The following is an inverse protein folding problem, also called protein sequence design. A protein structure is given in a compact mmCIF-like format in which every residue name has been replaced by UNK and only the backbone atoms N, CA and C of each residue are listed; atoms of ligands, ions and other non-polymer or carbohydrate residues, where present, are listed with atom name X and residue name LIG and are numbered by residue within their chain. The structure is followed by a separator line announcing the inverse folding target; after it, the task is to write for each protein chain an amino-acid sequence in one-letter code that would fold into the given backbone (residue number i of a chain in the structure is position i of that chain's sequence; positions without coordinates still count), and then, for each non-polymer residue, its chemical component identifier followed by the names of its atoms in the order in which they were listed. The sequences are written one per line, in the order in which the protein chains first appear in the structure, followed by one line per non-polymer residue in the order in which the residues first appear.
data_IF_068528720107
#
_entry.id   IF_068528720107
#
_cell.length_a   1.000
_cell.length_b   1.000
_cell.length_c   1.000
_cell.angle_alpha   90.00
_cell.angle_beta   90.00
_cell.angle_gamma   90.00
#
_symmetry.space_group_name_H-M   'P 1'
#
loop_
_entity.id
_entity.type
_entity.pdbx_description
1 polymer ?
#
# COMPACT_ATOMS: atom_id res chain seq x y z
N UNK A 1 15.14 52.31 50.09
CA UNK A 1 14.47 50.92 50.00
C UNK A 1 13.04 51.34 48.54
N UNK A 2 13.41 50.62 47.32
CA UNK A 2 12.62 50.45 46.23
C UNK A 2 13.39 50.32 45.12
N UNK A 3 14.09 50.14 45.13
CA UNK A 3 14.58 49.73 43.55
C UNK A 3 15.23 48.28 43.15
N UNK A 4 14.68 47.03 42.93
CA UNK A 4 15.00 45.65 42.27
C UNK A 4 13.71 45.14 41.74
N UNK A 5 12.41 45.40 42.15
CA UNK A 5 11.25 44.94 41.23
C UNK A 5 11.18 44.60 40.02
N UNK A 6 11.50 45.81 39.04
CA UNK A 6 11.79 45.63 37.91
C UNK A 6 12.82 44.27 37.03
N UNK A 7 13.52 44.55 37.33
CA UNK A 7 14.62 43.87 37.11
C UNK A 7 14.32 41.71 37.15
N UNK A 8 13.76 41.90 38.43
CA UNK A 8 13.15 40.34 38.64
C UNK A 8 12.12 40.02 37.61
N UNK A 9 11.46 41.07 37.65
CA UNK A 9 10.10 40.77 36.32
C UNK A 9 10.96 40.10 35.02
N UNK A 10 11.83 41.56 34.78
CA UNK A 10 12.08 41.22 33.48
C UNK A 10 12.69 39.76 32.87
N UNK A 11 13.93 39.23 34.34
CA UNK A 11 14.13 38.22 33.96
C UNK A 11 13.36 36.66 33.81
N UNK A 12 12.04 37.16 35.03
CA UNK A 12 11.22 36.62 34.80
C UNK A 12 10.61 35.86 33.46
N UNK A 13 10.06 37.32 32.95
CA UNK A 13 9.77 37.31 31.00
C UNK A 13 10.59 36.54 30.21
N UNK A 14 12.05 36.81 30.61
CA UNK A 14 12.66 35.99 29.84
C UNK A 14 13.01 34.15 29.97
N UNK A 15 12.95 33.92 30.83
CA UNK A 15 13.07 32.71 31.09
C UNK A 15 11.54 31.74 30.46
N UNK A 16 10.43 32.51 31.11
CA UNK A 16 9.54 32.27 30.35
C UNK A 16 9.53 32.05 28.94
N UNK A 17 9.92 33.33 27.78
CA UNK A 17 10.67 32.98 26.97
C UNK A 17 11.22 32.05 26.11
N UNK A 18 12.54 31.40 27.01
CA UNK A 18 13.14 30.69 27.05
C UNK A 18 12.30 28.99 26.84
N UNK A 19 10.66 29.04 27.59
CA UNK A 19 10.16 27.64 27.63
C UNK A 19 9.52 27.51 26.66
N UNK A 20 9.00 28.46 25.82
CA UNK A 20 8.17 28.61 24.47
C UNK A 20 8.71 28.01 23.42
N UNK A 21 10.70 28.06 23.27
CA UNK A 21 11.40 27.50 22.32
C UNK A 21 11.63 25.55 22.40
N UNK A 22 10.90 25.41 23.71
CA UNK A 22 11.28 23.65 23.98
C UNK A 22 9.56 23.22 23.87
N UNK A 23 8.95 23.96 23.01
CA UNK A 23 7.12 23.62 22.92
C UNK A 23 7.12 23.10 21.36
N UNK A 24 7.74 22.90 20.90
CA UNK A 24 7.44 22.80 19.03
C UNK A 24 7.54 20.89 19.03
N UNK A 25 6.58 19.87 19.45
CA UNK A 25 5.61 19.11 19.65
C UNK A 25 4.56 19.25 18.46
N UNK A 26 4.29 18.66 17.90
CA UNK A 26 4.65 17.46 16.72
C UNK A 26 4.13 18.44 15.22
N UNK A 27 6.14 18.05 14.61
CA UNK A 27 5.58 17.89 13.22
C UNK A 27 5.04 16.60 12.75
N UNK A 28 3.73 17.00 12.52
CA UNK A 28 2.10 15.69 11.73
C UNK A 28 3.48 14.43 11.59
N UNK A 29 3.49 13.68 12.83
CA UNK A 29 3.78 12.25 13.06
C UNK A 29 3.97 11.90 11.50
N UNK A 30 4.84 11.25 10.53
CA UNK A 30 4.80 11.18 9.61
C UNK A 30 4.93 9.42 10.44
N UNK A 31 4.17 8.71 10.69
CA UNK A 31 4.20 7.36 10.78
C UNK A 31 4.80 6.67 9.64
N UNK A 32 6.30 6.21 9.25
CA UNK A 32 6.57 5.48 8.07
C UNK A 32 6.12 3.95 8.25
N UNK A 33 5.58 3.29 9.59
CA UNK A 33 5.10 2.30 10.04
C UNK A 33 3.62 1.80 9.61
N UNK A 34 3.50 0.74 8.74
CA UNK A 34 2.71 0.55 8.19
C UNK A 34 3.23 -1.07 6.98
N UNK A 35 2.30 -0.62 5.37
CA UNK A 35 3.14 -1.62 4.59
C UNK A 35 4.23 -1.53 4.19
N UNK A 36 5.47 -0.62 4.87
CA UNK A 36 7.09 -0.12 4.39
C UNK A 36 7.80 -0.81 5.62
N UNK A 37 7.08 -1.49 6.70
CA UNK A 37 7.83 -1.82 8.06
C UNK A 37 8.76 -3.04 7.23
N UNK A 38 9.81 -3.39 7.26
CA UNK A 38 10.16 -4.59 6.71
C UNK A 38 11.48 -5.19 7.30
N UNK A 39 11.40 -6.31 8.17
CA UNK A 39 11.88 -6.87 9.54
C UNK A 39 13.33 -7.26 8.83
N UNK A 40 14.16 -7.08 9.82
CA UNK A 40 16.18 -6.93 9.75
C UNK A 40 15.87 -8.77 9.04
N UNK A 41 17.15 -8.42 8.71
CA UNK A 41 17.75 -10.14 8.59
C UNK A 41 16.85 -11.24 7.28
N UNK A 42 15.80 -10.32 6.98
CA UNK A 42 15.08 -10.95 5.46
C UNK A 42 15.39 -10.53 4.42
N UNK A 43 14.92 -11.19 3.60
CA UNK A 43 15.10 -10.87 1.98
C UNK A 43 13.75 -10.05 1.70
N UNK A 44 14.15 -8.72 0.89
CA UNK A 44 13.11 -8.28 0.46
C UNK A 44 13.40 -8.41 -1.32
N UNK A 45 12.37 -7.58 -1.52
CA UNK A 45 12.66 -7.49 -4.14
C UNK A 45 12.49 -5.81 -3.75
N UNK A 46 13.08 -5.01 -4.65
CA UNK A 46 12.64 -4.15 -5.26
C UNK A 46 11.59 -3.97 -6.29
N UNK A 47 10.68 -3.52 -6.02
CA UNK A 47 9.63 -3.23 -6.83
C UNK A 47 9.78 -2.31 -7.81
N UNK A 48 10.47 -1.26 -8.02
CA UNK A 48 10.04 0.25 -8.85
C UNK A 48 11.00 -0.26 -10.04
N UNK A 49 10.96 0.51 -10.89
CA UNK A 49 12.15 -0.13 -11.81
C UNK A 49 13.35 0.00 -11.93
N UNK A 50 13.65 1.44 -10.96
CA UNK A 50 15.22 1.51 -10.57
C UNK A 50 14.90 1.77 -9.70
N UNK A 51 16.24 1.28 -8.47
CA UNK A 51 16.09 1.99 -7.21
C UNK A 51 17.89 2.60 -7.23
N UNK A 52 17.52 3.62 -6.70
CA UNK A 52 19.57 4.40 -6.62
C UNK A 52 19.46 3.81 -5.18
N UNK A 53 21.01 3.02 -5.12
CA UNK A 53 21.77 2.94 -3.66
C UNK A 53 22.45 3.85 -3.25
N UNK A 54 22.45 4.60 -2.21
CA UNK A 54 22.87 5.68 -1.19
C UNK A 54 24.05 5.27 -0.35
N UNK A 55 25.12 5.87 -0.45
CA UNK A 55 25.73 6.21 0.53
C UNK A 55 24.92 6.77 1.89
N UNK A 56 24.08 7.28 2.32
CA UNK A 56 23.94 7.42 3.39
C UNK A 56 22.32 7.65 3.09
N UNK A 57 21.05 7.15 3.87
CA UNK A 57 19.87 7.35 3.95
C UNK A 57 19.60 8.55 3.78
N UNK A 58 19.54 9.49 2.28
CA UNK A 58 19.28 11.12 2.66
C UNK A 58 19.25 10.95 0.82
N UNK A 59 17.97 11.61 0.55
CA UNK A 59 17.76 11.52 -0.94
C UNK A 59 19.22 12.52 -1.99
N UNK A 60 19.69 13.48 -0.99
CA UNK A 60 20.91 14.10 -1.41
C UNK A 60 22.12 13.54 -1.60
N UNK A 61 22.23 12.26 -0.85
CA UNK A 61 23.04 11.52 -0.72
C UNK A 61 24.13 11.00 -1.72
N UNK A 62 25.27 10.93 -1.74
CA UNK A 62 25.74 10.58 -3.16
C UNK A 62 25.34 9.23 -3.48
N UNK A 63 24.85 8.38 -4.95
CA UNK A 63 24.51 7.21 -5.11
C UNK A 63 25.59 6.90 -5.93
N UNK A 64 25.94 5.50 -5.19
CA UNK A 64 26.83 4.41 -5.00
C UNK A 64 27.03 3.29 -5.88
N UNK A 65 25.02 2.67 -6.13
CA UNK A 65 24.94 2.06 -7.41
C UNK A 65 23.00 2.26 -7.50
N UNK A 66 22.71 1.38 -8.72
CA UNK A 66 21.39 1.09 -8.53
C UNK A 66 21.22 0.20 -8.66
N UNK A 67 19.67 -0.55 -8.58
CA UNK A 67 19.31 -2.06 -8.45
C UNK A 67 18.01 -2.09 -9.37
N UNK A 68 17.83 -2.70 -9.99
CA UNK A 68 16.92 -3.28 -11.25
C UNK A 68 15.64 -3.55 -9.72
N UNK A 69 13.90 -4.10 -10.70
CA UNK A 69 12.77 -4.56 -10.38
C UNK A 69 13.26 -5.70 -10.27
N UNK A 70 13.07 -6.73 -9.20
CA UNK A 70 13.01 -8.14 -8.90
C UNK A 70 14.11 -8.71 -7.85
N UNK A 71 15.25 -7.51 -8.01
CA UNK A 71 16.63 -7.60 -7.55
C UNK A 71 16.65 -8.13 -6.26
N UNK A 72 16.91 -8.96 -5.43
CA UNK A 72 16.63 -9.50 -4.11
C UNK A 72 17.65 -8.39 -3.37
N UNK A 73 17.47 -8.33 -2.21
CA UNK A 73 18.05 -7.58 -1.47
C UNK A 73 17.99 -7.83 0.15
N UNK A 74 18.89 -7.92 1.04
CA UNK A 74 18.85 -8.16 2.51
C UNK A 74 18.79 -7.14 3.10
N UNK A 75 17.29 -6.88 3.89
CA UNK A 75 17.62 -6.23 4.98
C UNK A 75 18.62 -6.03 6.02
N UNK A 76 19.05 -5.27 6.15
CA UNK A 76 20.73 -5.29 7.61
C UNK A 76 20.52 -4.59 8.27
N UNK A 77 19.22 -3.14 8.15
CA UNK A 77 19.30 -2.42 9.18
C UNK A 77 17.81 -1.02 9.03
N UNK A 78 16.62 -0.85 9.83
CA UNK A 78 16.05 -0.02 9.67
C UNK A 78 16.32 1.61 10.29
N UNK A 79 16.61 2.44 9.57
CA UNK A 79 16.78 3.30 10.03
C UNK A 79 15.91 4.11 10.37
N UNK A 80 16.38 5.03 11.30
CA UNK A 80 15.24 6.10 11.94
C UNK A 80 14.66 7.90 11.43
N UNK A 81 15.93 7.55 10.20
CA UNK A 81 15.36 8.37 8.93
C UNK A 81 14.08 8.12 8.21
N UNK A 82 12.76 9.16 8.12
CA UNK A 82 12.11 9.06 6.82
C UNK A 82 12.18 9.81 6.18
N UNK A 83 11.25 9.42 4.85
CA UNK A 83 11.18 10.30 3.67
C UNK A 83 10.03 9.86 3.39
N UNK A 84 8.88 11.06 3.40
CA UNK A 84 7.54 11.29 3.03
C UNK A 84 7.40 11.48 1.47
N UNK A 85 7.22 10.77 0.25
CA UNK A 85 7.07 11.24 -1.20
C UNK A 85 5.34 11.17 -1.36
N UNK A 86 4.96 12.25 -1.15
CA UNK A 86 3.57 12.10 -1.69
C UNK A 86 2.70 11.86 -0.41
N UNK A 87 1.89 10.47 -0.22
CA UNK A 87 1.46 9.91 0.47
C UNK A 87 2.02 8.47 1.17
N UNK A 88 3.32 8.49 0.30
CA UNK A 88 4.06 7.12 0.84
C UNK A 88 5.12 7.45 1.62
N UNK A 89 4.94 7.57 2.94
CA UNK A 89 5.94 7.89 4.37
C UNK A 89 7.01 6.30 4.72
N UNK A 90 7.67 6.45 4.10
CA UNK A 90 8.93 4.58 4.85
C UNK A 90 10.21 5.00 5.18
N UNK A 91 10.60 4.31 5.78
CA UNK A 91 11.81 4.47 6.40
C UNK A 91 12.74 4.46 5.10
N UNK A 92 14.41 4.91 5.98
CA UNK A 92 15.25 4.19 4.80
C UNK A 92 15.99 2.91 5.56
N UNK A 93 16.10 2.10 4.95
CA UNK A 93 17.42 0.84 5.39
C UNK A 93 18.80 0.12 4.50
N UNK A 94 19.29 0.49 5.58
CA UNK A 94 20.68 -0.59 4.91
C UNK A 94 20.40 -1.52 4.73
N UNK A 95 20.76 -1.70 3.11
CA UNK A 95 20.82 -3.48 2.62
C UNK A 95 21.71 -3.79 2.13
N UNK A 96 22.15 -5.28 1.90
CA UNK A 96 22.97 -5.85 1.22
C UNK A 96 22.64 -6.18 0.00
N UNK A 97 23.25 -6.58 -1.09
CA UNK A 97 23.02 -6.84 -2.17
C UNK A 97 23.48 -7.72 -2.80
N UNK A 98 23.65 -8.19 -3.80
CA UNK A 98 24.59 -9.05 -4.69
C UNK A 98 24.91 -8.56 -6.12
N UNK A 99 26.24 -8.33 -6.52
CA UNK A 99 26.64 -7.58 -7.66
C UNK A 99 27.74 -8.11 -8.29
N UNK A 100 27.09 -9.49 -9.25
CA UNK A 100 28.21 -10.27 -10.02
C UNK A 100 28.48 -11.18 -8.65
N UNK A 101 30.11 -11.62 -8.43
CA UNK A 101 30.32 -12.66 -7.54
C UNK A 101 30.27 -11.37 -5.91
N UNK A 102 30.74 -9.88 -6.10
CA UNK A 102 30.31 -9.14 -5.04
C UNK A 102 29.27 -8.67 -4.21
N UNK A 103 29.47 -8.77 -2.85
CA UNK A 103 28.34 -8.56 -1.75
C UNK A 103 28.39 -6.89 -1.88
N UNK A 104 27.85 -6.01 -1.94
CA UNK A 104 27.60 -4.82 -1.35
C UNK A 104 26.54 -4.79 -0.99
N UNK A 105 26.66 -2.97 -0.33
CA UNK A 105 25.81 -2.36 0.84
C UNK A 105 25.72 -1.00 0.42
N UNK A 106 24.34 -0.86 1.34
CA UNK A 106 24.36 0.61 0.95
C UNK A 106 22.84 1.00 1.37
N UNK A 107 22.21 2.56 0.99
CA UNK A 107 20.90 2.34 1.63
C UNK A 107 19.56 2.87 0.40
N UNK A 108 18.68 2.43 0.88
CA UNK A 108 17.51 2.32 0.05
C UNK A 108 16.51 2.70 1.09
N UNK A 109 15.75 3.62 0.02
CA UNK A 109 14.04 4.26 0.75
C UNK A 109 13.27 2.77 0.54
N UNK A 110 12.75 2.80 1.79
CA UNK A 110 11.37 1.16 1.74
C UNK A 110 9.90 1.70 0.84
N UNK A 111 10.15 2.57 0.59
CA UNK A 111 8.61 3.18 -0.51
C UNK A 111 9.25 2.57 -1.74
N UNK A 112 10.62 2.06 -2.19
CA UNK A 112 10.61 1.47 -3.23
C UNK A 112 10.87 0.05 -3.51
N UNK A 113 10.47 -0.56 -2.08
CA UNK A 113 10.94 -2.28 -1.69
C UNK A 113 8.98 -2.55 -2.17
N UNK A 114 9.44 -3.71 -2.44
CA UNK A 114 7.91 -4.42 -2.57
C UNK A 114 7.41 -5.06 -1.19
N UNK A 115 6.06 -4.29 -1.05
CA UNK A 115 5.24 -4.61 0.10
C UNK A 115 4.94 -6.65 0.12
N UNK A 116 4.73 -6.97 -0.72
CA UNK A 116 4.96 -8.51 -0.88
C UNK A 116 5.29 -8.97 -2.04
N UNK A 117 5.66 -10.08 -1.40
CA UNK A 117 6.15 -11.07 -3.21
C UNK A 117 5.96 -12.28 -2.88
N UNK A 118 5.56 -13.06 -3.98
CA UNK A 118 5.27 -14.44 -4.37
C UNK A 118 6.03 -15.13 -5.16
N UNK A 119 6.58 -16.33 -5.21
CA UNK A 119 6.98 -17.02 -6.38
C UNK A 119 6.19 -18.11 -6.42
N UNK A 120 5.91 -18.68 -7.78
CA UNK A 120 4.93 -19.52 -8.09
C UNK A 120 5.23 -19.90 -10.11
N UNK A 121 5.37 -21.11 -10.24
CA UNK A 121 5.49 -21.54 -11.37
C UNK A 121 6.59 -20.55 -12.62
N UNK A 122 7.89 -20.52 -11.50
CA UNK A 122 8.83 -19.57 -12.33
C UNK A 122 8.75 -18.84 -12.33
N UNK A 123 7.50 -17.52 -11.96
CA UNK A 123 7.50 -16.52 -11.97
C UNK A 123 7.49 -16.15 -10.57
N UNK A 124 8.09 -14.38 -10.44
CA UNK A 124 8.23 -13.64 -9.28
C UNK A 124 6.95 -12.78 -9.56
N UNK A 125 5.99 -12.74 -8.54
CA UNK A 125 4.93 -11.58 -8.50
C UNK A 125 5.33 -10.89 -7.22
N UNK A 126 5.55 -9.27 -7.46
CA UNK A 126 5.56 -8.72 -6.76
C UNK A 126 4.44 -7.44 -6.82
N UNK A 127 3.97 -7.08 -5.23
CA UNK A 127 2.93 -6.03 -5.25
C UNK A 127 3.87 -4.72 -4.53
N UNK A 128 3.38 -3.92 -4.53
CA UNK A 128 4.00 -3.03 -4.29
C UNK A 128 3.69 -1.28 -4.77
N UNK A 129 4.07 -0.06 -3.98
CA UNK A 129 3.12 0.91 -4.51
C UNK A 129 4.30 1.84 -5.21
N UNK A 130 3.54 1.92 -6.53
CA UNK A 130 4.14 2.79 -7.43
C UNK A 130 4.34 4.22 -7.46
N UNK A 131 3.34 5.07 -6.83
CA UNK A 131 3.16 6.51 -6.92
C UNK A 131 2.12 7.13 -6.18
N UNK A 132 2.16 8.57 -5.97
CA UNK A 132 0.57 9.33 -5.76
C UNK A 132 0.32 10.00 -6.42
N UNK A 133 -0.80 10.35 -6.93
CA UNK A 133 -1.36 10.88 -7.97
C UNK A 133 -2.36 11.93 -7.40
N UNK A 134 -2.67 13.18 -8.20
CA UNK A 134 -3.65 14.11 -7.41
C UNK A 134 -4.95 13.47 -8.31
N UNK A 135 -5.93 13.60 -7.69
CA UNK A 135 -7.32 12.99 -8.07
C UNK A 135 -8.52 14.42 -8.24
N UNK A 136 -9.29 14.51 -9.01
CA UNK A 136 -10.08 15.59 -8.97
C UNK A 136 -11.59 14.69 -8.16
N UNK A 137 -11.65 15.07 -7.11
CA UNK A 137 -13.34 14.46 -6.75
C UNK A 137 -14.28 15.38 -7.47
N UNK A 138 -15.30 14.76 -7.63
CA UNK A 138 -16.28 15.48 -8.37
C UNK A 138 -17.33 16.08 -7.24
N UNK A 139 -17.81 15.14 -6.70
CA UNK A 139 -18.72 15.39 -5.43
C UNK A 139 -18.23 16.70 -4.86
N UNK A 140 -16.94 16.99 -3.82
CA UNK A 140 -16.37 18.32 -3.50
C UNK A 140 -15.91 19.04 -3.89
N UNK A 141 -15.58 18.99 -5.62
CA UNK A 141 -14.46 19.86 -6.08
C UNK A 141 -13.46 20.06 -5.64
N UNK A 142 -12.64 19.39 -5.24
CA UNK A 142 -11.32 19.18 -4.37
C UNK A 142 -10.18 18.87 -5.08
N UNK A 143 -8.98 18.79 -5.01
CA UNK A 143 -8.10 17.81 -5.67
C UNK A 143 -7.71 17.19 -4.38
N UNK A 144 -7.79 15.21 -4.53
CA UNK A 144 -7.39 15.02 -3.44
C UNK A 144 -6.13 13.49 -4.11
N UNK A 145 -5.21 13.47 -2.84
CA UNK A 145 -4.16 12.47 -3.27
C UNK A 145 -4.55 11.04 -3.43
N UNK A 146 -3.78 10.31 -3.87
CA UNK A 146 -4.09 8.62 -3.97
C UNK A 146 -2.83 8.23 -4.68
N UNK A 147 -3.02 7.02 -3.95
CA UNK A 147 -1.59 6.11 -3.97
C UNK A 147 -2.13 5.20 -5.19
N UNK A 148 -1.39 4.74 -6.03
CA UNK A 148 -1.29 3.75 -6.73
C UNK A 148 -0.50 2.79 -6.73
N UNK A 149 -0.61 1.41 -6.29
CA UNK A 149 -0.35 0.29 -6.15
C UNK A 149 -0.26 -0.35 -7.20
N UNK A 150 0.74 -1.46 -7.59
CA UNK A 150 0.89 -2.39 -8.90
C UNK A 150 1.39 -3.40 -8.81
N UNK A 151 0.75 -4.82 -8.97
CA UNK A 151 1.57 -6.37 -9.46
C UNK A 151 1.75 -6.35 -10.55
N UNK A 152 3.60 -6.64 -10.67
CA UNK A 152 4.08 -7.21 -11.41
C UNK A 152 4.25 -8.68 -11.73
N UNK A 153 4.84 -9.20 -12.46
CA UNK A 153 4.56 -10.35 -13.06
C UNK A 153 6.41 -10.32 -13.60
N UNK A 154 7.22 -11.67 -13.24
CA UNK A 154 8.67 -11.44 -13.83
C UNK A 154 9.12 -12.89 -13.79
N UNK A 155 9.96 -12.87 -15.00
CA UNK A 155 10.37 -14.37 -15.27
C UNK A 155 11.67 -14.29 -15.24
N UNK A 156 12.19 -14.66 -14.56
CA UNK A 156 13.70 -14.41 -14.03
C UNK A 156 14.20 -13.06 -13.57
N UNK A 157 14.69 -12.30 -14.69
CA UNK A 157 15.07 -10.82 -14.71
C UNK A 157 13.86 -9.99 -16.12
N UNK A 158 13.09 -10.86 -16.36
CA UNK A 158 11.85 -10.11 -17.78
C UNK A 158 10.82 -9.59 -16.97
N UNK A 159 10.18 -8.49 -17.46
CA UNK A 159 8.97 -7.96 -16.73
C UNK A 159 7.80 -8.54 -17.79
N UNK A 160 6.93 -9.24 -17.48
CA UNK A 160 6.31 -9.92 -18.11
C UNK A 160 5.06 -9.24 -18.37
N UNK A 161 4.47 -8.78 -17.41
CA UNK A 161 3.34 -7.93 -16.80
C UNK A 161 3.15 -7.28 -15.94
N UNK A 162 2.70 -6.11 -15.95
CA UNK A 162 1.59 -5.39 -15.07
C UNK A 162 0.55 -4.63 -14.53
N UNK A 163 0.02 -4.56 -13.76
CA UNK A 163 -1.26 -3.61 -13.44
C UNK A 163 -1.28 -2.56 -12.59
N UNK A 164 -1.66 -1.76 -12.17
CA UNK A 164 -1.87 -1.12 -11.51
C UNK A 164 -3.22 -0.32 -10.70
N UNK A 165 -3.35 -0.21 -9.49
CA UNK A 165 -4.68 0.25 -9.34
C UNK A 165 -4.70 1.17 -8.11
N UNK A 166 -6.33 1.92 -7.61
CA UNK A 166 -5.50 2.76 -6.84
C UNK A 166 -6.17 1.93 -5.23
N UNK A 167 -5.26 2.85 -4.14
CA UNK A 167 -5.01 2.41 -2.61
C UNK A 167 -5.77 3.52 -1.90
N UNK A 168 -6.50 3.96 -2.05
CA UNK A 168 -6.82 5.20 -1.48
C UNK A 168 -6.03 6.10 -1.08
N UNK A 169 -5.62 6.97 0.20
CA UNK A 169 -4.92 7.78 0.60
C UNK A 169 -3.91 7.29 1.35
N UNK A 170 -2.69 7.91 2.47
CA UNK A 170 -1.78 7.42 3.13
C UNK A 170 -2.56 6.97 4.51
N UNK A 171 -4.08 6.71 4.66
CA UNK A 171 -4.46 6.05 6.03
C UNK A 171 -4.87 4.49 5.66
N UNK A 172 -4.60 4.44 4.57
CA UNK A 172 -5.48 3.13 4.18
C UNK A 172 -3.57 1.82 4.01
N UNK A 173 -2.83 2.73 4.24
CA UNK A 173 -1.40 1.95 4.21
C UNK A 173 -0.86 1.54 5.47
N UNK A 174 -1.61 1.57 6.59
CA UNK A 174 -0.89 0.86 7.84
C UNK A 174 -1.09 -0.92 7.47
N UNK A 175 -2.11 -1.56 6.67
CA UNK A 175 -0.98 -2.92 6.46
C UNK A 175 -2.14 -3.33 5.20
N UNK A 176 -0.94 -4.45 4.83
CA UNK A 176 -1.69 -4.90 3.39
C UNK A 176 -1.43 -6.40 3.52
N UNK A 177 -1.75 -6.69 2.29
CA UNK A 177 -1.80 -9.04 2.12
C UNK A 177 -1.45 -8.73 1.23
N UNK A 178 -0.41 -10.17 0.20
CA UNK A 178 -0.90 -10.55 -0.82
C UNK A 178 -0.43 -12.21 -0.89
N UNK A 179 -1.26 -12.68 -1.48
CA UNK A 179 -1.66 -14.13 -1.35
C UNK A 179 -1.92 -14.27 -3.11
N UNK A 180 -1.58 -15.51 -3.27
CA UNK A 180 -2.08 -16.62 -4.17
C UNK A 180 -3.14 -17.54 -4.02
N UNK A 181 -4.42 -17.16 -4.91
CA UNK A 181 -5.17 -17.89 -4.66
C UNK A 181 -5.38 -19.04 -6.39
N UNK A 182 -5.82 -19.95 -6.52
CA UNK A 182 -6.67 -20.69 -8.00
C UNK A 182 -6.90 -20.01 -8.40
N UNK A 183 -7.08 -20.85 -9.63
CA UNK A 183 -8.07 -20.16 -10.66
C UNK A 183 -9.22 -20.07 -10.63
N UNK A 184 -10.08 -20.68 -9.43
CA UNK A 184 -11.28 -20.38 -9.46
C UNK A 184 -12.34 -21.39 -10.22
N UNK A 185 -12.00 -21.73 -10.77
CA UNK A 185 -12.43 -23.05 -12.38
C UNK A 185 -12.85 -21.95 -12.89
N UNK A 186 -12.17 -20.87 -13.09
CA UNK A 186 -12.55 -20.19 -14.65
C UNK A 186 -11.47 -20.55 -15.34
N UNK A 187 -12.20 -20.54 -16.80
CA UNK A 187 -11.77 -21.21 -18.19
C UNK A 187 -10.41 -20.26 -17.83
N UNK A 188 -9.02 -21.12 -18.66
CA UNK A 188 -8.25 -20.58 -18.88
C UNK A 188 -7.54 -19.44 -18.04
N UNK A 189 -7.74 -20.22 -16.58
CA UNK A 189 -6.91 -19.20 -15.40
C UNK A 189 -6.50 -19.84 -14.92
N UNK A 190 -4.60 -19.97 -14.63
CA UNK A 190 -4.29 -20.47 -13.86
C UNK A 190 -3.75 -20.36 -12.16
N UNK A 191 -4.10 -19.09 -11.77
CA UNK A 191 -3.94 -18.21 -10.35
C UNK A 191 -4.55 -17.45 -10.37
N UNK A 192 -4.91 -16.56 -9.16
CA UNK A 192 -5.15 -15.52 -9.11
C UNK A 192 -4.76 -14.77 -7.91
N UNK A 193 -4.15 -13.83 -8.12
CA UNK A 193 -3.36 -12.29 -7.19
C UNK A 193 -3.99 -11.43 -6.70
N UNK A 194 -4.17 -11.90 -5.19
CA UNK A 194 -4.88 -11.00 -4.18
C UNK A 194 -4.45 -10.21 -3.65
N UNK A 195 -4.37 -8.83 -3.64
CA UNK A 195 -3.49 -7.55 -2.98
C UNK A 195 -4.43 -6.65 -2.25
N UNK A 196 -4.28 -6.52 -1.01
CA UNK A 196 -5.03 -5.97 0.16
C UNK A 196 -4.35 -5.21 0.64
N UNK A 197 -4.44 -3.63 0.64
CA UNK A 197 -4.64 -2.62 1.75
C UNK A 197 -5.49 -2.26 2.64
N UNK A 198 -5.30 -1.88 3.93
CA UNK A 198 -6.15 -1.36 4.29
C UNK A 198 -5.42 -0.56 5.85
N UNK A 199 -6.28 0.79 6.25
CA UNK A 199 -5.92 1.15 7.32
C UNK A 199 -5.91 0.92 8.97
N UNK A 200 -6.78 -0.48 9.28
CA UNK A 200 -7.07 -1.21 10.35
C UNK A 200 -7.96 -0.23 11.56
N UNK A 201 -8.59 0.20 11.04
CA UNK A 201 -9.38 1.52 11.79
C UNK A 201 -10.78 1.47 11.73
N UNK A 202 -11.86 1.90 12.47
CA UNK A 202 -13.48 2.72 11.61
C UNK A 202 -13.37 3.40 11.09
N UNK A 203 -13.84 3.55 9.80
CA UNK A 203 -14.23 4.23 9.07
C UNK A 203 -12.82 4.63 7.96
N UNK A 204 -12.49 3.91 7.70
CA UNK A 204 -11.10 3.61 6.69
C UNK A 204 -11.15 2.45 6.05
N UNK A 205 -11.29 2.51 4.66
CA UNK A 205 -11.68 1.81 3.51
C UNK A 205 -10.22 0.80 3.93
N UNK A 206 -10.81 -0.15 3.35
CA UNK A 206 -9.89 -1.01 2.85
C UNK A 206 -9.88 -1.68 1.31
N UNK A 207 -9.11 -1.84 0.59
CA UNK A 207 -9.22 -1.82 -0.74
C UNK A 207 -8.54 -3.35 -1.50
N UNK A 208 -9.41 -4.34 -2.39
CA UNK A 208 -8.64 -5.44 -2.57
C UNK A 208 -8.90 -5.31 -3.91
N UNK A 209 -7.34 -5.63 -4.49
CA UNK A 209 -7.48 -6.17 -5.92
C UNK A 209 -7.28 -7.43 -6.35
N UNK A 210 -8.35 -8.27 -7.09
CA UNK A 210 -8.58 -9.10 -7.48
C UNK A 210 -7.37 -9.75 -8.97
N UNK A 211 -6.38 -10.03 -9.24
CA UNK A 211 -5.48 -10.21 -10.81
C UNK A 211 -5.57 -11.11 -11.17
N UNK A 212 -6.54 -12.21 -12.43
CA UNK A 212 -6.79 -13.31 -12.93
C UNK A 212 -4.90 -13.04 -13.35
N UNK A 213 -4.09 -14.59 -13.38
CA UNK A 213 -3.31 -14.58 -13.97
C UNK A 213 -3.21 -15.90 -15.11
N UNK A 214 -3.38 -15.72 -16.77
CA UNK A 214 -3.51 -16.33 -17.74
C UNK A 214 -2.32 -16.36 -18.70
N UNK A 215 -2.12 -17.54 -19.56
CA UNK A 215 -1.42 -16.88 -20.65
C UNK A 215 -0.27 -16.06 -20.13
N UNK A 216 0.83 -15.56 -19.34
CA UNK A 216 1.30 -14.83 -19.00
C UNK A 216 1.02 -13.21 -19.26
N UNK A 217 -0.71 -12.44 -18.89
CA UNK A 217 -1.12 -12.02 -18.49
C UNK A 217 -1.78 -11.80 -17.52
N UNK A 218 -1.89 -10.61 -16.92
CA UNK A 218 -2.98 -10.12 -15.87
C UNK A 218 -4.02 -9.16 -16.36
N UNK A 219 -4.74 -10.35 -15.86
CA UNK A 219 -6.34 -9.21 -15.82
C UNK A 219 -6.65 -8.83 -14.49
N UNK A 220 -7.24 -7.49 -14.24
CA UNK A 220 -7.66 -7.37 -13.58
C UNK A 220 -8.78 -7.03 -13.19
N UNK A 221 -9.51 -7.62 -11.99
CA UNK A 221 -10.90 -7.67 -11.82
C UNK A 221 -11.48 -6.23 -11.07
N UNK A 222 -13.08 -5.60 -11.24
CA UNK A 222 -12.98 -4.71 -10.86
C UNK A 222 -12.69 -4.80 -9.11
N UNK A 223 -12.16 -3.59 -8.57
CA UNK A 223 -11.96 -3.28 -6.82
C UNK A 223 -12.75 -3.57 -6.34
N UNK A 224 -12.76 -4.06 -5.01
CA UNK A 224 -13.40 -4.08 -4.03
C UNK A 224 -12.85 -3.05 -3.15
N UNK A 225 -14.30 -2.77 -2.54
CA UNK A 225 -13.72 -1.96 -1.52
C UNK A 225 -14.84 -2.11 -0.06
N UNK A 226 -14.15 -2.11 1.65
CA UNK A 226 -14.94 -2.51 2.12
C UNK A 226 -14.92 -1.63 3.20
N UNK A 227 -15.54 -0.85 4.28
CA UNK A 227 -15.89 -0.08 4.77
C UNK A 227 -16.81 -0.27 6.27
N UNK A 228 -16.39 -0.28 7.11
CA UNK A 228 -17.20 -0.34 8.75
C UNK A 228 -17.02 1.16 9.35
N UNK A 229 -18.21 1.25 10.31
CA UNK A 229 -18.15 2.42 11.19
C UNK A 229 -18.77 2.28 12.53
N UNK A 230 -18.11 1.02 13.28
CA UNK A 230 -18.69 0.48 14.57
C UNK A 230 -19.89 -0.32 14.19
N UNK A 231 -21.06 -0.40 14.63
CA UNK A 231 -22.04 -1.12 14.24
C UNK A 231 -23.44 -0.05 13.61
N UNK A 232 -22.42 0.99 13.59
CA UNK A 232 -23.55 1.96 12.73
C UNK A 232 -23.78 1.75 11.19
N UNK A 233 -22.74 1.78 10.60
CA UNK A 233 -22.94 1.52 9.16
C UNK A 233 -21.32 0.58 8.67
N UNK A 234 -21.90 -0.23 7.93
CA UNK A 234 -20.79 -0.89 6.99
C UNK A 234 -21.24 -0.93 5.61
N UNK A 235 -20.29 -1.29 4.44
CA UNK A 235 -20.05 -0.97 2.87
C UNK A 235 -19.34 -2.39 2.77
N UNK A 236 -19.65 -3.69 2.18
CA UNK A 236 -18.66 -4.66 1.78
C UNK A 236 -18.82 -4.91 0.21
N UNK A 237 -17.75 -5.25 -0.40
CA UNK A 237 -18.09 -5.71 -1.74
C UNK A 237 -16.74 -7.16 -1.51
N UNK A 238 -17.31 -8.02 -2.27
CA UNK A 238 -17.22 -9.66 -2.20
C UNK A 238 -17.21 -9.98 -3.88
N UNK A 239 -16.42 -10.76 -4.35
CA UNK A 239 -16.66 -11.66 -5.36
C UNK A 239 -17.31 -12.96 -4.55
N UNK A 240 -17.93 -13.76 -5.65
CA UNK A 240 -18.29 -15.22 -5.58
C UNK A 240 -17.86 -15.51 -7.19
N UNK A 241 -17.09 -16.53 -6.90
CA UNK A 241 -16.22 -17.15 -7.82
C UNK A 241 -17.05 -18.66 -8.19
N UNK A 242 -16.55 -18.96 -9.12
CA UNK A 242 -17.11 -20.25 -9.95
C UNK A 242 -17.09 -21.97 -8.66
N UNK A 243 -15.95 -21.64 -8.28
CA UNK A 243 -16.04 -22.78 -7.21
C UNK A 243 -16.59 -22.57 -5.63
N UNK A 244 -17.21 -21.06 -5.78
CA UNK A 244 -17.56 -20.90 -4.30
C UNK A 244 -19.39 -21.13 -4.23
N UNK A 245 -19.88 -20.79 -3.24
CA UNK A 245 -21.22 -21.49 -2.60
C UNK A 245 -21.85 -20.45 -3.65
N UNK A 246 -23.14 -21.14 -4.24
CA UNK A 246 -23.69 -19.81 -5.50
C UNK A 246 -23.25 -19.51 -6.64
N UNK A 247 -21.80 -19.84 -7.31
CA UNK A 247 -21.31 -19.96 -8.06
C UNK A 247 -21.22 -20.33 -9.13
N UNK A 248 -21.23 -19.14 -10.59
CA UNK A 248 -21.70 -19.53 -11.61
C UNK A 248 -20.25 -20.34 -12.75
N UNK A 249 -20.86 -20.99 -13.28
CA UNK A 249 -19.27 -21.70 -14.60
C UNK A 249 -19.26 -20.43 -15.29
N UNK A 250 -17.76 -19.89 -15.25
CA UNK A 250 -17.50 -18.99 -16.46
C UNK A 250 -18.03 -17.74 -16.27
N UNK A 251 -18.01 -17.62 -15.13
CA UNK A 251 -18.71 -16.10 -14.57
C UNK A 251 -18.07 -15.96 -13.19
N UNK A 252 -18.31 -14.28 -12.92
CA UNK A 252 -17.59 -13.99 -11.61
C UNK A 252 -19.06 -13.12 -10.97
N UNK A 253 -19.25 -13.49 -9.98
CA UNK A 253 -20.33 -11.90 -8.97
C UNK A 253 -20.14 -11.15 -8.17
N UNK A 254 -19.90 -10.15 -8.67
CA UNK A 254 -19.56 -8.50 -7.18
C UNK A 254 -20.68 -8.60 -6.76
N UNK A 255 -20.63 -8.57 -5.42
CA UNK A 255 -22.03 -8.44 -4.44
C UNK A 255 -21.76 -7.75 -3.94
N UNK A 256 -22.27 -5.94 -3.02
CA UNK A 256 -22.22 -5.39 -2.36
C UNK A 256 -23.45 -5.76 -1.31
N UNK A 257 -23.14 -5.55 -0.20
CA UNK A 257 -24.22 -5.30 0.90
C UNK A 257 -23.30 -3.83 1.98
N UNK A 258 -24.68 -3.25 2.06
CA UNK A 258 -24.37 -1.73 2.81
C UNK A 258 -25.69 -2.35 3.81
N UNK A 259 -25.52 -1.86 5.53
CA UNK A 259 -25.81 -1.21 6.42
C UNK A 259 -25.54 -0.64 6.89
N UNK A 260 -27.27 0.34 7.20
CA UNK A 260 -27.12 1.44 8.27
C UNK A 260 -28.25 1.31 9.20
N UNK A 261 -27.94 1.67 10.69
CA UNK A 261 -28.66 1.65 11.61
C UNK A 261 -29.66 3.04 11.61
N UNK A 262 -30.99 3.21 11.71
CA UNK A 262 -31.35 4.59 11.78
C UNK A 262 -31.56 5.30 13.24
N UNK A 263 -32.64 5.82 13.39
CA UNK A 263 -32.29 7.18 14.78
C UNK A 263 -32.93 6.01 15.54
N UNK A 264 -33.90 4.97 15.30
CA UNK A 264 -34.81 4.23 16.67
C UNK A 264 -33.96 2.67 16.75
N UNK A 265 -32.71 2.86 16.06
CA UNK A 265 -31.73 1.43 16.10
C UNK A 265 -31.97 0.51 15.37
N UNK A 266 -32.57 0.43 14.23
CA UNK A 266 -33.32 -0.29 13.60
C UNK A 266 -32.09 -0.68 12.26
N UNK A 267 -31.20 -1.89 12.11
CA UNK A 267 -30.81 -2.02 10.73
C UNK A 267 -31.69 -1.78 9.35
N UNK A 268 -31.23 -1.27 8.55
CA UNK A 268 -31.54 -1.27 6.90
C UNK A 268 -30.39 -1.77 6.34
N UNK A 269 -30.85 -2.98 5.26
CA UNK A 269 -29.97 -3.56 4.59
C UNK A 269 -30.16 -3.38 3.08
N UNK A 270 -28.91 -2.91 2.32
CA UNK A 270 -28.91 -3.04 1.16
C UNK A 270 -28.09 -4.03 0.16
N UNK A 271 -28.72 -5.11 -1.05
CA UNK A 271 -28.30 -6.02 -1.76
C UNK A 271 -28.26 -5.58 -2.94
N UNK A 272 -26.84 -5.54 -3.30
CA UNK A 272 -26.81 -5.63 -5.11
C UNK A 272 -25.65 -6.57 -5.74
N UNK A 273 -26.24 -7.10 -6.75
CA UNK A 273 -24.73 -8.16 -7.37
C UNK A 273 -25.05 -7.38 -8.66
N UNK A 274 -23.91 -8.13 -9.28
CA UNK A 274 -23.28 -7.70 -10.98
C UNK A 274 -22.55 -9.12 -11.29
N UNK A 275 -23.03 -9.74 -12.59
CA UNK A 275 -22.30 -10.77 -12.86
C UNK A 275 -21.64 -10.61 -13.82
N UNK A 276 -20.22 -11.00 -13.86
CA UNK A 276 -19.58 -10.83 -15.23
C UNK A 276 -19.31 -11.82 -15.89
N UNK A 277 -19.46 -11.92 -16.85
CA UNK A 277 -19.65 -13.67 -17.80
C UNK A 277 -17.76 -13.25 -18.22
N UNK A 278 -16.87 -14.16 -18.35
CA UNK A 278 -15.66 -14.69 -18.21
C UNK A 278 -16.04 -16.00 -19.67
N UNK A 279 -15.16 -15.19 -20.71
CA UNK A 279 -14.86 -16.14 -21.91
C UNK A 279 -13.92 -16.95 -22.41
N UNK A 280 -12.77 -16.78 -20.87
CA UNK A 280 -11.34 -17.29 -21.20
C UNK A 280 -10.42 -16.70 -21.46
N UNK A 281 -10.52 -15.32 -21.37
CA UNK A 281 -9.49 -14.34 -21.85
C UNK A 281 -9.96 -12.76 -21.44
N UNK A 282 -11.42 -12.63 -21.66
CA UNK A 282 -11.92 -11.05 -20.78
C UNK A 282 -13.13 -11.49 -20.22
N UNK A 283 -13.81 -10.29 -19.21
CA UNK A 283 -14.73 -10.04 -18.86
C UNK A 283 -15.86 -9.31 -19.53
N UNK A 284 -17.03 -9.26 -19.31
CA UNK A 284 -18.40 -8.31 -19.44
C UNK A 284 -19.44 -8.45 -18.62
N UNK A 285 -20.07 -7.22 -17.88
CA UNK A 285 -20.80 -7.30 -17.42
C UNK A 285 -21.63 -7.83 -18.04
N UNK A 286 -23.01 -8.85 -17.61
CA UNK A 286 -24.59 -9.50 -18.30
C UNK A 286 -25.15 -8.16 -18.55
#
# INVERSE_FOLDING_TARGET
MKHNSHMKSLLTVLCLLFLQFFSAQEENGVYPDGVFSFEENKPQKIFTDWTRVRKEPDVKAEVTDSLQTNQQVLILKKEEAILKLGERGANWYKVSYQKGDLVSEGYVWGGNLSVGYRNKNGYDFLFGLSKTVDRKNKEYNETVKQNIAGIKVIEGTNLVDEVYFDTGRGEELSYATFTIESGHKLQNVELTLKAMVSGEACGIASYTQYVLFKDKKLVPLPQLMNVGDADVYYHSEEFVFPNDKGGIPNAFIFKTEEMERDDKDREKKKHSSKTYLWNGNSYKLK
#
